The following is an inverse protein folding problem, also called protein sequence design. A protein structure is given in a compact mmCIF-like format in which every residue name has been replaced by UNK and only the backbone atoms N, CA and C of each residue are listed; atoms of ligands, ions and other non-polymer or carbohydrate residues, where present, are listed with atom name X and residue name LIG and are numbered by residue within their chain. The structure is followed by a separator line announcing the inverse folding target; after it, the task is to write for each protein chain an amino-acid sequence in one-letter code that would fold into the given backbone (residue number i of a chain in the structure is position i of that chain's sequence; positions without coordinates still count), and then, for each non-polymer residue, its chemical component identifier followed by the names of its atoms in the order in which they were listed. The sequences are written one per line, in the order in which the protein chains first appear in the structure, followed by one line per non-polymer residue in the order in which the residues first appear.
data_IF_702803080424
#
_entry.id   IF_702803080424
#
_cell.length_a   1.000
_cell.length_b   1.000
_cell.length_c   1.000
_cell.angle_alpha   90.00
_cell.angle_beta   90.00
_cell.angle_gamma   90.00
#
_symmetry.space_group_name_H-M   'P 1'
#
loop_
_entity.id
_entity.type
_entity.pdbx_description
1 polymer ?
#
# COMPACT_ATOMS: atom_id res chain seq x y z
N UNK A 1 33.17 -27.48 4.68
CA UNK A 1 32.09 -26.75 4.18
C UNK A 1 31.08 -27.63 3.34
N UNK A 2 30.32 -27.52 3.82
CA UNK A 2 28.63 -28.78 3.59
C UNK A 2 28.70 -28.75 2.52
N UNK A 3 27.96 -29.97 1.52
CA UNK A 3 27.55 -30.46 0.45
C UNK A 3 26.32 -30.08 0.48
N UNK A 4 25.54 -29.77 1.36
CA UNK A 4 24.28 -28.98 0.90
C UNK A 4 24.80 -27.38 0.41
N UNK A 5 25.62 -26.59 1.07
CA UNK A 5 25.88 -25.55 0.04
C UNK A 5 26.29 -25.58 -1.02
N UNK A 6 26.70 -26.55 -1.53
CA UNK A 6 27.10 -26.53 -3.17
C UNK A 6 26.29 -27.17 -3.89
N UNK A 7 25.13 -27.21 -3.49
CA UNK A 7 23.73 -27.60 -4.63
C UNK A 7 22.63 -26.25 -4.53
N UNK A 8 23.06 -25.11 -3.50
CA UNK A 8 22.27 -23.92 -4.30
C UNK A 8 23.86 -22.98 -4.63
N UNK A 9 24.64 -23.35 -4.60
CA UNK A 9 25.56 -22.62 -5.86
C UNK A 9 25.68 -23.01 -7.26
N UNK A 10 24.91 -24.08 -7.66
CA UNK A 10 24.91 -24.65 -9.20
C UNK A 10 23.44 -24.31 -9.63
N UNK A 11 22.71 -23.67 -9.44
CA UNK A 11 21.38 -22.88 -9.85
C UNK A 11 21.91 -22.25 -11.22
N UNK A 12 21.33 -22.93 -12.79
CA UNK A 12 21.67 -22.23 -13.28
C UNK A 12 20.74 -21.12 -13.96
N UNK A 13 21.41 -20.28 -14.80
CA UNK A 13 20.81 -19.35 -14.99
C UNK A 13 19.51 -18.82 -15.47
N UNK A 14 19.39 -20.45 -16.04
CA UNK A 14 17.60 -20.93 -16.73
C UNK A 14 16.93 -21.05 -15.32
N UNK A 15 17.38 -21.90 -14.02
CA UNK A 15 16.63 -21.83 -13.34
C UNK A 15 16.51 -20.75 -12.22
N UNK A 16 17.46 -19.93 -12.26
CA UNK A 16 16.83 -18.94 -11.85
C UNK A 16 16.24 -17.93 -12.68
N UNK A 17 16.04 -17.68 -14.08
CA UNK A 17 14.75 -16.90 -14.80
C UNK A 17 13.55 -17.35 -14.28
N UNK A 18 13.37 -18.91 -14.45
CA UNK A 18 12.32 -19.62 -14.13
C UNK A 18 11.74 -19.72 -12.34
N UNK A 19 12.61 -19.40 -11.48
CA UNK A 19 12.81 -18.92 -10.08
C UNK A 19 11.66 -17.52 -10.10
N UNK A 20 12.27 -16.17 -10.99
CA UNK A 20 11.98 -15.50 -10.44
C UNK A 20 10.33 -15.53 -11.43
N UNK A 21 10.54 -15.70 -12.67
CA UNK A 21 9.36 -15.87 -12.96
C UNK A 21 8.04 -16.26 -12.06
N UNK A 22 8.30 -17.00 -11.61
CA UNK A 22 7.63 -17.78 -10.09
C UNK A 22 7.46 -16.89 -8.95
N UNK A 23 8.16 -15.96 -8.74
CA UNK A 23 7.98 -14.86 -7.96
C UNK A 23 7.00 -13.79 -8.28
N UNK A 24 7.51 -13.30 -9.24
CA UNK A 24 6.68 -12.55 -9.94
C UNK A 24 5.96 -12.61 -10.91
N UNK A 25 5.33 -13.92 -10.55
CA UNK A 25 3.64 -14.40 -11.11
C UNK A 25 2.41 -13.83 -10.14
N UNK A 26 1.67 -13.23 -11.02
CA UNK A 26 0.61 -12.53 -9.89
C UNK A 26 -0.72 -13.89 -10.20
N UNK A 27 -1.67 -13.86 -9.38
CA UNK A 27 -2.17 -15.24 -9.41
C UNK A 27 -3.79 -14.59 -9.35
N UNK A 28 -4.48 -14.35 -10.17
CA UNK A 28 -6.09 -13.39 -10.05
C UNK A 28 -6.38 -14.52 -9.48
N UNK A 29 -7.49 -13.65 -8.69
CA UNK A 29 -8.84 -14.43 -8.10
C UNK A 29 -9.77 -13.02 -8.06
N UNK A 30 -10.93 -13.84 -7.76
CA UNK A 30 -12.17 -12.97 -8.00
C UNK A 30 -11.91 -11.57 -6.98
N UNK A 31 -11.80 -12.04 -5.70
CA UNK A 31 -11.47 -11.15 -4.65
C UNK A 31 -10.22 -10.09 -4.90
N UNK A 32 -9.23 -10.36 -5.28
CA UNK A 32 -8.21 -9.50 -5.85
C UNK A 32 -8.78 -8.66 -6.93
N UNK A 33 -8.94 -9.33 -7.80
CA UNK A 33 -9.46 -8.54 -8.83
C UNK A 33 -10.72 -7.55 -9.27
N UNK A 34 -11.32 -7.76 -8.04
CA UNK A 34 -12.50 -6.74 -7.68
C UNK A 34 -12.01 -5.68 -6.54
N UNK A 35 -10.76 -6.07 -5.96
CA UNK A 35 -10.01 -5.07 -4.80
C UNK A 35 -9.15 -3.95 -6.08
N UNK A 36 -8.62 -4.75 -7.03
CA UNK A 36 -7.89 -3.95 -8.16
C UNK A 36 -9.03 -2.77 -8.99
N UNK A 37 -10.37 -3.41 -9.66
CA UNK A 37 -11.00 -2.41 -9.37
C UNK A 37 -11.71 -1.08 -8.61
N UNK A 38 -12.37 -1.60 -7.21
CA UNK A 38 -12.10 -0.58 -6.15
C UNK A 38 -11.11 0.23 -6.35
N UNK A 39 -9.37 -0.20 -6.26
CA UNK A 39 -8.64 1.05 -6.26
C UNK A 39 -8.60 2.00 -7.25
N UNK A 40 -8.68 1.39 -8.73
CA UNK A 40 -9.37 1.70 -9.75
C UNK A 40 -10.38 2.62 -9.86
N UNK A 41 -11.43 2.78 -9.34
CA UNK A 41 -12.53 3.16 -8.87
C UNK A 41 -12.38 4.54 -8.25
N UNK A 42 -11.64 3.98 -7.20
CA UNK A 42 -10.85 5.72 -5.69
C UNK A 42 -10.29 6.40 -6.94
N UNK A 43 -9.49 6.12 -7.63
CA UNK A 43 -8.87 7.30 -8.12
C UNK A 43 -9.77 7.70 -9.34
N UNK A 44 -10.28 7.53 -10.14
CA UNK A 44 -11.51 7.89 -10.85
C UNK A 44 -12.32 8.84 -10.44
N UNK A 45 -12.55 8.04 -9.38
CA UNK A 45 -13.89 9.32 -8.53
C UNK A 45 -13.27 10.73 -8.08
N UNK A 46 -12.26 10.51 -7.62
CA UNK A 46 -11.47 11.75 -6.89
C UNK A 46 -11.06 12.65 -8.04
N UNK A 47 -10.68 12.10 -9.09
CA UNK A 47 -10.51 12.99 -10.49
C UNK A 47 -11.86 13.49 -10.71
N UNK A 48 -12.88 13.52 -10.40
CA UNK A 48 -13.97 14.12 -11.08
C UNK A 48 -14.54 15.43 -10.15
N UNK A 49 -13.64 15.84 -9.01
CA UNK A 49 -14.04 16.66 -8.41
C UNK A 49 -14.74 16.41 -6.54
N UNK A 50 -14.87 16.64 -5.93
CA UNK A 50 -15.16 15.85 -4.54
C UNK A 50 -14.26 15.87 -3.35
N UNK A 51 -14.79 15.12 -1.74
CA UNK A 51 -13.80 14.63 -1.35
C UNK A 51 -13.30 13.52 -1.91
N UNK A 52 -11.80 12.87 -1.69
CA UNK A 52 -11.57 11.78 -2.71
C UNK A 52 -11.59 10.88 -1.62
N UNK A 53 -12.57 9.44 -1.63
CA UNK A 53 -12.44 7.96 -1.70
C UNK A 53 -11.65 7.63 -1.45
N UNK A 54 -11.39 7.10 -0.35
CA UNK A 54 -9.92 6.31 0.28
C UNK A 54 -10.71 4.94 0.55
N UNK A 55 -9.65 4.05 0.62
CA UNK A 55 -9.52 2.63 0.65
C UNK A 55 -9.18 2.15 1.49
N UNK A 56 -9.14 1.11 2.83
CA UNK A 56 -8.58 0.37 3.64
C UNK A 56 -8.67 -1.11 3.28
N UNK A 57 -7.39 -1.79 2.88
CA UNK A 57 -6.78 -3.41 2.82
C UNK A 57 -6.49 -4.00 3.57
N UNK A 58 -7.10 -4.96 4.50
CA UNK A 58 -6.59 -6.01 5.29
C UNK A 58 -6.40 -7.28 4.77
N UNK A 59 -5.09 -7.79 5.85
CA UNK A 59 -4.76 -9.01 5.21
C UNK A 59 -4.01 -9.30 6.18
N UNK A 60 -3.60 -10.59 6.69
CA UNK A 60 -2.90 -11.33 7.23
C UNK A 60 -1.04 -11.62 6.69
N UNK A 61 -0.05 -11.29 7.32
CA UNK A 61 1.57 -11.76 7.08
C UNK A 61 1.17 -11.95 6.09
N UNK A 62 1.51 -12.34 4.71
CA UNK A 62 1.53 -13.18 3.49
C UNK A 62 -0.02 -13.39 2.73
N UNK A 63 -0.92 -12.79 3.03
CA UNK A 63 -2.46 -12.86 2.11
C UNK A 63 -2.06 -12.30 1.23
N UNK A 64 -0.89 -11.47 0.57
CA UNK A 64 -0.59 -11.25 -0.61
C UNK A 64 -1.04 -9.12 -0.86
N UNK A 65 -1.16 -8.95 0.20
CA UNK A 65 -1.24 -7.21 0.30
C UNK A 65 -0.16 -6.68 -0.78
N UNK A 66 1.13 -6.90 -0.81
CA UNK A 66 2.51 -6.47 -1.50
C UNK A 66 2.51 -7.14 -2.81
N UNK A 67 1.47 -7.97 -3.23
CA UNK A 67 1.53 -8.44 -4.58
C UNK A 67 0.69 -7.90 -5.01
N UNK A 68 -0.63 -7.47 -4.64
CA UNK A 68 -1.67 -6.62 -5.21
C UNK A 68 -1.05 -5.38 -5.59
N UNK A 69 -0.47 -4.31 -4.32
CA UNK A 69 -0.52 -3.61 -4.45
C UNK A 69 0.77 -3.49 -5.70
N UNK A 70 2.03 -4.47 -6.01
CA UNK A 70 2.79 -4.63 -7.14
C UNK A 70 2.26 -4.69 -8.60
N UNK A 71 1.27 -5.51 -8.52
CA UNK A 71 -0.15 -5.39 -9.38
C UNK A 71 -0.90 -3.97 -9.81
N UNK A 72 -1.26 -3.74 -9.14
CA UNK A 72 -1.81 -2.35 -9.25
C UNK A 72 -0.47 -1.43 -10.02
N UNK A 73 0.40 -1.08 -9.66
CA UNK A 73 2.06 -0.40 -9.97
C UNK A 73 2.07 -1.20 -11.27
N UNK A 74 2.50 -2.21 -11.40
CA UNK A 74 2.50 -3.08 -12.79
C UNK A 74 1.71 -2.54 -14.04
N UNK A 75 0.47 -2.48 -13.56
CA UNK A 75 -0.65 -2.01 -14.62
C UNK A 75 -0.66 -0.61 -14.98
N UNK A 76 -0.15 0.35 -14.24
CA UNK A 76 0.09 1.60 -14.02
C UNK A 76 1.12 2.19 -13.77
N UNK A 77 2.25 2.05 -14.97
CA UNK A 77 3.83 2.42 -14.95
C UNK A 77 3.56 3.95 -14.74
N UNK A 78 5.03 4.48 -14.43
CA UNK A 78 5.22 5.67 -14.56
C UNK A 78 5.24 6.48 -15.77
N UNK A 79 4.87 7.42 -16.12
CA UNK A 79 4.90 8.12 -17.55
C UNK A 79 6.24 9.20 -17.59
N UNK A 80 6.71 8.80 -18.60
CA UNK A 80 7.85 9.93 -19.07
C UNK A 80 7.04 11.09 -20.32
N UNK A 81 6.92 12.61 -19.89
CA UNK A 81 6.88 13.17 -20.87
C UNK A 81 8.10 13.60 -20.87
N UNK A 82 7.84 14.90 -21.78
CA UNK A 82 8.86 15.68 -22.60
C UNK A 82 9.70 15.87 -22.03
N UNK A 83 9.18 16.74 -20.66
CA UNK A 83 9.55 17.89 -19.66
C UNK A 83 9.75 17.01 -18.06
N UNK A 84 8.98 16.12 -17.63
CA UNK A 84 9.21 15.74 -16.67
C UNK A 84 8.48 14.00 -16.82
N UNK A 85 9.12 13.57 -15.31
CA UNK A 85 8.30 11.84 -15.20
C UNK A 85 6.90 12.02 -14.15
N UNK A 86 6.09 11.53 -14.73
CA UNK A 86 4.28 11.79 -14.23
C UNK A 86 4.46 10.56 -13.60
N UNK A 87 4.31 10.72 -12.03
CA UNK A 87 4.06 9.30 -11.04
C UNK A 87 2.51 8.69 -11.06
N UNK A 88 1.88 8.54 -11.59
CA UNK A 88 0.14 8.71 -11.77
C UNK A 88 -0.31 7.79 -10.36
N UNK A 89 0.69 6.93 -10.12
CA UNK A 89 0.40 5.88 -8.69
C UNK A 89 1.64 6.04 -7.97
N UNK A 90 1.67 6.97 -6.90
CA UNK A 90 2.60 7.09 -5.23
C UNK A 90 2.50 5.80 -4.80
N UNK A 91 3.21 5.21 -4.39
CA UNK A 91 3.77 3.97 -3.33
C UNK A 91 4.80 4.37 -2.50
N UNK A 92 4.24 3.65 -1.12
CA UNK A 92 5.56 3.93 -0.46
C UNK A 92 5.23 2.49 1.28
N UNK A 93 6.09 2.83 1.91
CA UNK A 93 5.66 2.10 2.81
C UNK A 93 6.40 2.51 4.06
N UNK A 94 4.83 2.55 5.14
CA UNK A 94 5.29 3.31 6.38
C UNK A 94 7.03 2.45 7.38
N UNK A 95 7.32 3.25 7.62
CA UNK A 95 8.54 2.80 8.03
C UNK A 95 8.49 2.26 9.82
N UNK A 96 8.98 1.04 9.97
CA UNK A 96 8.91 0.55 11.36
C UNK A 96 8.88 1.66 12.51
N UNK A 97 8.02 1.24 13.65
CA UNK A 97 7.53 2.53 14.96
C UNK A 97 7.57 3.93 14.22
N UNK A 98 6.67 3.89 13.12
CA UNK A 98 6.74 5.40 12.41
C UNK A 98 5.61 6.07 13.56
N UNK A 99 5.95 7.38 13.20
CA UNK A 99 4.99 8.55 13.69
C UNK A 99 4.61 9.64 12.55
N UNK A 100 4.07 10.20 12.54
CA UNK A 100 3.62 11.40 11.65
C UNK A 100 4.82 11.77 10.56
N UNK A 101 5.40 12.35 11.67
CA UNK A 101 6.95 12.84 11.25
C UNK A 101 7.63 12.04 10.06
N UNK A 102 8.20 11.19 10.64
CA UNK A 102 9.02 9.71 9.76
C UNK A 102 8.47 9.27 8.54
N UNK A 103 6.80 8.85 8.63
CA UNK A 103 6.20 8.76 7.34
C UNK A 103 6.30 9.78 6.47
N UNK A 104 6.13 11.17 6.76
CA UNK A 104 6.10 12.56 6.14
C UNK A 104 7.60 12.57 5.25
N UNK A 105 8.45 12.20 6.21
CA UNK A 105 10.29 12.00 5.61
C UNK A 105 10.49 11.10 4.53
N UNK A 106 10.03 9.97 4.90
CA UNK A 106 9.93 8.70 4.40
C UNK A 106 9.36 8.54 2.79
N UNK A 107 8.26 8.94 2.80
CA UNK A 107 7.78 9.66 1.42
C UNK A 107 8.07 10.99 0.82
N UNK A 108 8.02 11.72 1.42
CA UNK A 108 9.44 12.86 0.55
C UNK A 108 10.56 12.14 -0.29
N UNK A 109 11.58 11.21 0.64
CA UNK A 109 12.55 10.55 0.15
C UNK A 109 11.64 9.56 -0.92
N UNK A 110 11.03 8.98 -1.04
CA UNK A 110 10.69 7.64 -2.33
C UNK A 110 9.93 8.73 -3.56
N UNK A 111 9.42 9.99 -3.09
CA UNK A 111 9.14 11.03 -4.30
C UNK A 111 10.36 11.28 -4.94
N UNK A 112 11.48 11.25 -4.65
CA UNK A 112 12.68 11.74 -5.14
C UNK A 112 13.02 13.42 -4.28
N UNK A 113 13.22 13.18 -3.37
CA UNK A 113 13.16 14.94 -2.70
C UNK A 113 13.97 14.39 -1.84
N UNK A 114 15.20 14.84 -1.91
CA UNK A 114 16.34 15.44 -1.23
C UNK A 114 15.98 16.13 -0.54
N UNK A 115 15.52 16.20 0.47
CA UNK A 115 14.70 17.35 1.82
C UNK A 115 16.00 16.73 3.52
N UNK A 116 16.94 17.99 3.73
CA UNK A 116 17.52 18.54 4.67
C UNK A 116 16.10 18.27 6.09
N UNK A 117 15.64 17.53 6.89
CA UNK A 117 14.81 17.39 7.63
C UNK A 117 14.99 18.14 8.92
N UNK A 118 15.85 18.56 8.62
CA UNK A 118 16.32 19.31 10.41
C UNK A 118 15.31 20.36 10.37
N UNK A 119 15.03 20.61 11.86
CA UNK A 119 14.43 21.56 11.51
C UNK A 119 12.75 22.16 11.52
N UNK A 120 12.53 21.07 10.54
CA UNK A 120 10.83 21.20 10.48
C UNK A 120 9.80 19.93 10.82
N UNK A 121 8.73 20.71 11.22
CA UNK A 121 8.10 19.75 11.94
C UNK A 121 7.01 19.07 11.35
N UNK A 122 6.17 18.01 11.69
CA UNK A 122 5.11 17.25 10.96
C UNK A 122 4.04 18.06 10.03
N UNK A 123 3.75 18.99 10.31
CA UNK A 123 2.54 19.55 9.41
C UNK A 123 3.61 20.35 8.38
N UNK A 124 4.35 20.95 8.28
CA UNK A 124 5.76 21.79 7.43
C UNK A 124 5.74 20.32 6.22
N UNK A 125 6.30 19.35 6.94
CA UNK A 125 6.84 18.25 6.24
C UNK A 125 5.48 17.41 5.30
N UNK A 126 4.27 17.39 5.89
CA UNK A 126 3.24 17.36 5.24
C UNK A 126 2.43 17.91 4.42
N UNK A 127 2.59 19.42 4.33
CA UNK A 127 2.36 20.42 3.13
C UNK A 127 3.16 20.30 2.10
N UNK A 128 4.78 20.13 2.09
CA UNK A 128 5.67 19.93 1.65
C UNK A 128 4.91 19.03 1.14
N UNK A 129 5.07 17.31 1.02
CA UNK A 129 4.68 16.38 0.74
C UNK A 129 3.16 16.03 -0.45
N UNK A 130 2.83 16.44 0.50
CA UNK A 130 0.95 17.31 -0.50
C UNK A 130 1.52 18.11 -2.04
N UNK A 131 1.97 19.24 -1.51
CA UNK A 131 2.03 20.09 -2.60
C UNK A 131 3.38 18.57 -4.15
N UNK A 132 4.22 18.62 -3.39
CA UNK A 132 4.99 17.46 -4.05
C UNK A 132 4.27 16.51 -4.66
N UNK A 133 3.35 16.18 -4.23
CA UNK A 133 2.40 14.82 -4.77
C UNK A 133 1.63 15.65 -5.80
N UNK A 134 1.07 16.71 -5.32
CA UNK A 134 0.42 17.25 -6.69
C UNK A 134 1.34 17.38 -7.92
N UNK A 135 2.48 18.11 -7.63
CA UNK A 135 3.25 18.37 -8.50
C UNK A 135 4.04 17.54 -9.65
N UNK A 136 3.90 16.23 -8.85
CA UNK A 136 4.71 14.55 -9.81
C UNK A 136 3.55 14.23 -10.15
N UNK A 137 2.04 14.88 -10.91
CA UNK A 137 1.20 14.35 -11.49
C UNK A 137 0.08 13.24 -10.47
N UNK A 138 0.26 13.00 -8.80
CA UNK A 138 0.16 12.07 -8.30
C UNK A 138 -1.39 11.83 -8.28
N UNK A 139 -2.62 10.61 -8.54
CA UNK A 139 -3.59 10.47 -9.02
C UNK A 139 -4.32 9.92 -7.68
N UNK A 140 -3.30 8.75 -6.96
CA UNK A 140 -3.24 8.09 -6.05
C UNK A 140 -2.62 7.45 -5.61
N UNK A 141 -2.30 7.75 -4.17
CA UNK A 141 -1.67 6.87 -3.13
C UNK A 141 -1.80 5.73 -2.57
N UNK A 142 -0.86 4.80 -2.77
CA UNK A 142 -0.72 3.66 -2.32
C UNK A 142 0.22 3.17 -1.02
N UNK A 143 -0.27 3.44 0.35
CA UNK A 143 0.79 3.06 1.58
C UNK A 143 0.21 1.79 1.53
N UNK A 144 1.51 1.18 2.27
CA UNK A 144 1.92 -0.15 2.50
C UNK A 144 2.49 -0.33 4.12
N UNK A 145 2.35 -1.10 4.71
CA UNK A 145 2.79 -1.33 6.12
C UNK A 145 1.48 -0.58 6.91
N UNK A 146 0.88 -0.02 6.95
CA UNK A 146 0.15 0.75 7.83
C UNK A 146 0.04 0.82 9.15
N UNK A 147 -0.05 -0.69 9.21
CA UNK A 147 0.08 -0.96 11.09
C UNK A 147 1.18 -0.30 11.81
N UNK A 148 2.04 -0.15 10.71
CA UNK A 148 3.69 0.41 11.80
C UNK A 148 3.11 2.01 12.35
N UNK A 149 2.07 2.67 11.97
CA UNK A 149 1.66 4.31 12.38
C UNK A 149 1.28 4.04 13.75
N UNK A 150 0.55 3.08 13.47
CA UNK A 150 -0.34 2.54 14.53
C UNK A 150 -0.32 1.44 15.62
N UNK A 151 0.43 0.73 15.66
CA UNK A 151 1.49 0.06 16.61
C UNK A 151 1.66 0.39 17.88
N UNK A 152 0.87 0.66 18.48
CA UNK A 152 0.39 1.61 19.83
C UNK A 152 -0.70 1.34 20.68
N UNK A 153 -0.63 0.98 22.24
CA UNK A 153 -1.86 0.94 22.70
C UNK A 153 -2.31 2.58 23.53
N UNK A 154 -1.74 3.23 22.97
CA UNK A 154 -1.61 4.52 23.25
C UNK A 154 -2.65 5.33 22.43
N UNK A 155 -3.95 5.42 22.61
CA UNK A 155 -5.39 6.06 22.26
C UNK A 155 -4.73 7.78 21.70
N UNK A 156 -3.71 8.62 22.60
CA UNK A 156 -3.48 9.70 22.03
C UNK A 156 -2.32 9.74 20.47
N UNK A 157 -1.67 8.50 20.52
CA UNK A 157 -1.13 8.50 19.28
C UNK A 157 -1.88 7.80 18.29
N UNK A 158 -2.85 7.11 18.26
CA UNK A 158 -3.74 6.56 17.25
C UNK A 158 -4.54 8.05 16.77
N UNK A 159 -4.91 8.75 17.80
CA UNK A 159 -5.57 10.13 17.17
C UNK A 159 -4.88 11.06 16.56
N UNK A 160 -3.46 11.19 17.16
CA UNK A 160 -2.19 11.83 16.18
C UNK A 160 -2.25 11.07 14.85
N UNK A 161 -2.30 10.14 14.78
CA UNK A 161 -2.13 9.07 13.26
C UNK A 161 -3.58 9.36 12.17
N UNK A 162 -4.62 9.76 13.10
CA UNK A 162 -5.81 9.72 12.07
C UNK A 162 -5.96 10.55 11.75
N UNK A 163 -5.77 12.05 12.41
CA UNK A 163 -5.87 13.67 12.16
C UNK A 163 -4.61 13.60 11.32
N UNK A 164 -3.40 13.07 11.44
CA UNK A 164 -2.41 13.47 9.87
C UNK A 164 -3.09 13.29 9.01
N UNK A 165 -3.35 11.69 8.79
CA UNK A 165 -3.87 10.92 7.70
C UNK A 165 -4.57 11.88 7.18
N UNK A 166 -5.45 12.59 7.95
CA UNK A 166 -6.90 13.26 7.65
C UNK A 166 -6.29 14.76 7.05
N UNK A 167 -5.43 15.11 7.35
CA UNK A 167 -4.74 16.57 7.13
C UNK A 167 -3.85 16.15 5.46
N UNK A 168 -3.25 15.19 5.51
CA UNK A 168 -2.56 14.61 4.19
C UNK A 168 -3.57 14.65 2.93
N UNK A 169 -4.34 13.84 3.34
CA UNK A 169 -5.51 13.23 2.18
C UNK A 169 -6.51 15.30 2.26
N UNK A 170 -6.68 16.03 2.98
CA UNK A 170 -6.88 17.11 2.62
C UNK A 170 -6.20 18.17 1.76
N UNK A 171 -5.46 18.06 2.03
CA UNK A 171 -4.10 19.09 1.63
C UNK A 171 -3.47 18.41 0.17
N UNK A 172 -3.53 17.17 -0.02
CA UNK A 172 -3.49 17.00 -1.10
C UNK A 172 -4.31 16.26 -2.53
N UNK A 173 -5.89 16.72 -1.78
CA UNK A 173 -6.81 16.32 -2.57
C UNK A 173 -7.12 14.74 -2.90
N UNK A 174 -6.00 13.98 -3.03
CA UNK A 174 -5.93 12.92 -3.49
C UNK A 174 -6.33 11.37 -2.29
N UNK A 175 -7.05 10.56 -3.42
CA UNK A 175 -7.32 9.81 -2.59
C UNK A 175 -6.22 8.76 -2.18
N UNK A 176 -6.62 8.40 -0.74
CA UNK A 176 -5.07 6.60 -0.06
C UNK A 176 -6.07 5.67 -0.37
N UNK A 177 -4.97 4.57 -0.82
CA UNK A 177 -4.90 3.18 0.00
C UNK A 177 -4.41 2.64 0.94
N UNK A 178 -4.66 2.52 2.10
CA UNK A 178 -3.80 1.85 2.74
C UNK A 178 -3.40 0.46 2.79
N UNK A 179 -2.63 -0.63 3.05
CA UNK A 179 -2.66 -1.58 3.17
C UNK A 179 -1.95 -1.95 4.65
N UNK A 180 -2.52 -2.83 5.33
CA UNK A 180 -2.63 -3.25 6.38
C UNK A 180 -2.66 -4.48 7.36
N UNK A 181 -3.23 -4.53 8.62
CA UNK A 181 -3.14 -6.10 9.70
C UNK A 181 -4.68 -5.83 9.17
N UNK A 182 -5.34 -6.88 10.12
CA UNK A 182 -6.74 -6.85 10.30
C UNK A 182 -7.18 -5.72 11.44
N UNK A 183 -6.17 -5.36 12.20
CA UNK A 183 -6.41 -4.66 13.22
C UNK A 183 -6.19 -2.80 13.04
N UNK A 184 -5.98 -2.90 11.83
CA UNK A 184 -5.67 -1.60 11.07
C UNK A 184 -7.01 -0.50 10.99
N UNK A 185 -7.77 -1.41 10.85
CA UNK A 185 -9.29 -0.95 10.87
C UNK A 185 -9.66 0.60 12.28
N UNK A 186 -8.90 0.01 13.63
CA UNK A 186 -8.88 0.37 14.98
C UNK A 186 -8.60 2.55 14.75
N UNK A 187 -7.96 2.90 13.02
CA UNK A 187 -7.61 4.14 12.65
C UNK A 187 -9.09 4.88 12.56
N UNK A 188 -10.25 4.07 12.30
CA UNK A 188 -11.08 5.16 11.69
C UNK A 188 -11.86 5.03 13.00
N UNK A 189 -11.81 4.13 14.08
CA UNK A 189 -12.44 4.71 15.20
C UNK A 189 -12.06 5.98 16.35
N UNK A 190 -10.69 6.14 15.81
CA UNK A 190 -9.78 6.80 16.84
C UNK A 190 -10.36 8.40 16.18
N UNK A 191 -11.23 8.84 15.52
CA UNK A 191 -11.34 9.92 14.48
C UNK A 191 -12.68 10.55 15.62
N UNK A 192 -12.65 11.78 16.26
CA UNK A 192 -13.62 12.21 17.06
C UNK A 192 -14.79 12.61 16.41
N UNK A 193 -14.47 13.11 15.05
CA UNK A 193 -16.05 13.96 14.13
C UNK A 193 -16.16 12.43 13.18
N UNK A 194 -15.91 11.43 13.00
CA UNK A 194 -16.21 10.22 12.04
C UNK A 194 -15.77 10.35 10.72
N UNK A 195 -15.11 11.79 10.05
CA UNK A 195 -14.66 12.33 8.95
C UNK A 195 -13.74 11.53 8.15
N UNK A 196 -13.19 10.78 8.90
CA UNK A 196 -11.78 9.71 8.49
C UNK A 196 -12.75 8.48 8.03
N UNK A 197 -13.62 8.09 8.99
CA UNK A 197 -14.52 6.49 8.61
C UNK A 197 -15.40 7.01 7.29
N UNK A 198 -15.82 8.52 7.21
CA UNK A 198 -16.78 8.49 5.89
C UNK A 198 -15.54 8.19 4.75
N UNK A 199 -14.14 8.79 4.84
CA UNK A 199 -13.88 8.73 3.41
C UNK A 199 -13.46 7.10 2.89
N UNK A 200 -13.19 6.35 3.64
CA UNK A 200 -12.87 4.90 4.30
C UNK A 200 -13.63 4.08 4.54
N UNK A 201 -14.74 4.50 3.04
CA UNK A 201 -15.85 3.55 3.42
C UNK A 201 -16.12 2.51 2.94
N UNK A 202 -14.66 2.15 1.98
CA UNK A 202 -14.56 0.79 1.17
C UNK A 202 -13.21 0.30 2.17
N UNK A 203 -13.55 -0.85 2.35
CA UNK A 203 -13.15 -1.66 3.23
C UNK A 203 -12.85 -3.36 2.63
N UNK A 204 -12.15 -3.44 2.68
CA UNK A 204 -11.69 -5.15 2.08
C UNK A 204 -10.54 -5.94 2.65
N UNK A 205 -11.09 -7.11 2.78
CA UNK A 205 -10.05 -8.35 3.57
C UNK A 205 -9.38 -9.15 2.28
N UNK A 206 -8.35 -9.48 2.23
CA UNK A 206 -7.19 -10.77 1.61
C UNK A 206 -7.09 -11.38 2.43
N UNK A 207 -8.10 -12.40 1.72
CA UNK A 207 -7.59 -14.10 2.35
C UNK A 207 -6.94 -14.89 1.89
N UNK A 208 -6.15 -15.29 3.06
CA UNK A 208 -4.76 -16.39 2.76
C UNK A 208 -5.09 -17.24 1.63
N UNK A 209 -4.54 -17.40 0.49
CA UNK A 209 -4.97 -18.63 0.00
C UNK A 209 -4.72 -20.12 0.64
N UNK A 210 -6.47 -20.61 0.63
CA UNK A 210 -6.57 -21.89 1.32
C UNK A 210 -5.93 -22.74 0.28
N UNK A 211 -5.26 -23.73 0.86
CA UNK A 211 -4.85 -24.85 -0.42
C UNK A 211 -6.19 -25.89 0.02
N UNK A 212 -6.74 -26.23 -0.30
CA UNK A 212 -7.86 -27.39 -0.47
C UNK A 212 -7.44 -28.49 -0.76
N UNK A 213 -6.97 -29.60 0.56
CA UNK A 213 -6.70 -30.70 -0.19
C UNK A 213 -7.50 -31.37 -1.39
N UNK A 214 -7.35 -31.35 -2.55
CA UNK A 214 -8.19 -32.08 -3.21
C UNK A 214 -8.82 -33.16 -2.92
N UNK A 215 -9.44 -33.69 -2.73
CA UNK A 215 -10.09 -34.34 -1.62
C UNK A 215 -10.31 -35.95 -2.84
N UNK A 216 -9.34 -36.78 -2.15
CA UNK A 216 -9.12 -37.96 -3.27
C UNK A 216 -10.55 -38.50 -3.51
N UNK A 217 -10.73 -38.47 -4.59
CA UNK A 217 -12.31 -39.33 -4.94
C UNK A 217 -11.45 -40.75 -5.25
N UNK A 218 -11.38 -41.56 -4.22
CA UNK A 218 -11.34 -42.75 -4.71
C UNK A 218 -11.87 -43.26 -5.81
N UNK A 219 -11.34 -43.13 -6.89
CA UNK A 219 -11.49 -43.99 -8.19
C UNK A 219 -11.83 -45.44 -7.48
N UNK A 220 -12.85 -46.13 -7.15
CA UNK A 220 -13.66 -47.43 -7.48
C UNK A 220 -13.24 -47.99 -8.97
N UNK A 221 -12.07 -48.32 -9.62
CA UNK A 221 -11.97 -49.09 -10.52
C UNK A 221 -12.76 -50.97 -10.53
N UNK A 222 -14.05 -50.97 -10.52
CA UNK A 222 -15.02 -52.23 -10.86
C UNK A 222 -14.19 -52.64 -12.34
#
# INVERSE_FOLDING_TARGET
MNELYKRYDSITEEQNQKIEQVRNCYISSPNLDRILADIHRCRKISQRGGYPDCMLVMGEPGAGKTTLRAEYLRLNPIREESERSVINVFSSDFPEQSVPRQAAICFLQDLGHELSPKGLLAPELTRILANLMIHCGVEISLLDEFQHLIETESYKVLKGAAKWLKILINKSGLPVVLFGMPYSKIILECDDDDTLAGRFMIQRTIEPFRIIPLCQHSCRLS
#
